data_IF_664926439435
#
_entry.id   IF_664926439435
#
_cell.length_a   1.000
_cell.length_b   1.000
_cell.length_c   1.000
_cell.angle_alpha   90.00
_cell.angle_beta   90.00
_cell.angle_gamma   90.00
#
_symmetry.space_group_name_H-M   'P 1'
#
loop_
_entity.id
_entity.type
_entity.pdbx_description
1 polymer ?
#
# COMPACT_ATOMS: atom_id res chain seq x y z
N UNK A 1 -11.52 -28.58 -3.02
CA UNK A 1 -11.51 -28.20 -2.16
C UNK A 1 -10.25 -28.25 -1.39
N UNK A 2 -9.15 -27.25 -1.65
CA UNK A 2 -8.48 -26.97 -1.28
C UNK A 2 -7.75 -26.25 0.14
N UNK A 3 -8.42 -26.90 1.60
CA UNK A 3 -8.15 -26.55 2.34
C UNK A 3 -6.95 -27.21 3.19
N UNK A 4 -6.14 -26.40 2.46
CA UNK A 4 -4.33 -26.62 2.64
C UNK A 4 -4.63 -25.31 3.66
N UNK A 5 -4.46 -25.61 4.84
CA UNK A 5 -4.06 -24.29 6.06
C UNK A 5 -3.24 -23.61 5.19
N UNK A 6 -3.79 -22.42 4.67
CA UNK A 6 -2.40 -21.61 4.03
C UNK A 6 -1.86 -20.94 5.47
N UNK A 7 -0.65 -21.23 5.21
CA UNK A 7 0.50 -20.85 6.53
C UNK A 7 0.93 -19.16 6.17
N UNK A 8 1.16 -18.84 7.36
CA UNK A 8 1.45 -17.30 6.70
C UNK A 8 3.05 -17.20 6.92
N UNK A 9 3.54 -16.27 5.88
CA UNK A 9 4.78 -15.68 5.95
C UNK A 9 4.72 -14.19 6.75
N UNK A 10 5.87 -13.96 6.45
CA UNK A 10 6.55 -14.74 8.04
C UNK A 10 5.65 -15.26 9.29
N UNK A 11 5.87 -16.21 9.79
CA UNK A 11 5.27 -16.80 10.96
C UNK A 11 4.96 -16.41 12.35
N UNK A 12 5.69 -14.97 12.22
CA UNK A 12 5.01 -14.21 13.41
C UNK A 12 3.94 -13.16 13.11
N UNK A 13 3.90 -13.22 12.02
CA UNK A 13 2.38 -12.31 11.74
C UNK A 13 1.18 -13.86 11.81
N UNK A 14 1.79 -15.01 12.14
CA UNK A 14 0.73 -15.90 12.08
C UNK A 14 -0.48 -15.25 13.63
N UNK A 15 -1.91 -15.29 13.47
CA UNK A 15 -2.45 -15.24 14.50
C UNK A 15 -3.25 -13.66 14.19
N UNK A 16 -2.21 -12.95 13.54
CA UNK A 16 -2.73 -11.35 13.31
C UNK A 16 -3.52 -11.43 12.44
N UNK A 17 -4.73 -10.08 12.88
CA UNK A 17 -5.62 -9.38 11.42
C UNK A 17 -5.48 -9.10 10.23
N UNK A 18 -5.86 -9.54 9.66
CA UNK A 18 -5.49 -8.82 7.98
C UNK A 18 -6.65 -7.85 8.00
N UNK A 19 -5.89 -6.66 7.31
CA UNK A 19 -6.61 -5.42 7.28
C UNK A 19 -7.34 -5.75 5.60
N UNK A 20 -8.64 -5.55 5.17
CA UNK A 20 -9.45 -5.21 3.76
C UNK A 20 -8.52 -3.86 3.59
N UNK A 21 -8.30 -3.65 2.45
CA UNK A 21 -7.41 -2.11 2.00
C UNK A 21 -7.55 -1.08 1.88
N UNK A 22 -9.15 -0.96 1.43
CA UNK A 22 -9.78 0.30 1.42
C UNK A 22 -9.89 0.37 3.10
N UNK A 23 -10.22 -0.51 3.68
CA UNK A 23 -10.13 -0.07 5.87
C UNK A 23 -9.22 -0.12 6.09
N UNK A 24 -7.48 -0.49 5.38
CA UNK A 24 -6.75 0.45 6.12
C UNK A 24 -6.16 1.57 5.38
N UNK A 25 -6.75 1.84 3.89
CA UNK A 25 -6.35 3.51 3.60
C UNK A 25 -7.03 3.86 4.60
N UNK A 26 -8.41 4.17 4.69
CA UNK A 26 -9.05 4.87 5.50
C UNK A 26 -8.82 4.61 7.02
N UNK A 27 -7.92 3.94 7.32
CA UNK A 27 -7.16 4.21 8.65
C UNK A 27 -5.76 5.16 9.21
N UNK A 28 -6.10 5.64 7.84
CA UNK A 28 -4.65 6.25 7.37
C UNK A 28 -5.05 7.78 7.28
N UNK A 29 -6.64 8.01 6.95
CA UNK A 29 -6.84 9.48 6.29
C UNK A 29 -6.68 10.00 7.87
N UNK A 30 -6.47 11.11 7.61
CA UNK A 30 -6.59 12.49 8.64
C UNK A 30 -7.69 13.55 8.93
N UNK A 31 -7.95 13.72 9.96
CA UNK A 31 -9.21 14.83 9.99
C UNK A 31 -8.58 16.29 9.37
N UNK A 32 -9.59 16.70 8.71
CA UNK A 32 -9.69 17.98 7.79
C UNK A 32 -8.22 19.31 8.67
N UNK A 33 -8.29 19.04 9.43
CA UNK A 33 -7.73 20.13 10.94
C UNK A 33 -6.67 19.32 10.60
N UNK A 34 -5.94 18.21 10.50
CA UNK A 34 -4.31 18.24 10.32
C UNK A 34 -3.31 18.73 9.70
N UNK A 35 -1.74 18.59 9.41
CA UNK A 35 -1.36 18.51 8.70
C UNK A 35 -0.89 17.88 7.38
N UNK A 36 -0.35 18.06 6.07
CA UNK A 36 -0.76 16.86 5.02
C UNK A 36 -0.41 16.07 5.23
N UNK A 37 0.63 15.32 6.09
CA UNK A 37 1.11 14.77 6.23
C UNK A 37 0.46 13.14 7.04
N UNK A 38 1.38 12.74 7.15
CA UNK A 38 1.48 11.29 7.82
C UNK A 38 1.94 11.27 9.11
N UNK A 39 1.51 10.95 10.38
CA UNK A 39 1.93 11.17 11.84
C UNK A 39 3.11 9.82 11.64
N UNK A 40 3.65 10.13 12.22
CA UNK A 40 4.73 8.79 11.90
C UNK A 40 4.41 7.77 13.75
N UNK A 41 3.23 8.34 14.13
CA UNK A 41 3.11 7.52 14.79
C UNK A 41 1.48 6.91 14.60
N UNK A 42 1.13 7.51 13.51
CA UNK A 42 -0.23 6.73 12.62
C UNK A 42 -0.28 5.71 13.06
N UNK A 43 -1.02 4.54 13.11
CA UNK A 43 -1.49 3.08 13.31
C UNK A 43 -0.21 2.37 14.55
N UNK A 44 0.13 3.26 15.14
CA UNK A 44 1.15 2.48 16.07
C UNK A 44 0.99 1.39 16.65
N UNK A 45 0.06 1.33 17.20
CA UNK A 45 -0.49 0.17 18.03
C UNK A 45 -1.60 -0.42 17.20
N UNK A 46 -1.64 -0.52 15.98
CA UNK A 46 -2.63 -2.08 15.13
C UNK A 46 -1.29 -3.32 15.38
N UNK A 47 -2.53 -3.98 14.03
CA UNK A 47 -1.71 -5.52 13.64
C UNK A 47 -0.62 -4.69 12.73
N UNK A 48 0.03 -4.04 12.75
CA UNK A 48 1.34 -3.48 11.71
C UNK A 48 2.36 -3.81 12.47
N UNK A 49 3.15 -5.14 12.54
CA UNK A 49 4.54 -5.03 13.13
C UNK A 49 5.23 -4.24 12.40
N UNK A 50 5.82 -3.15 12.88
CA UNK A 50 6.62 -1.88 12.86
C UNK A 50 8.04 -2.30 13.17
N UNK A 51 8.93 -1.61 12.25
CA UNK A 51 10.15 -2.08 12.85
C UNK A 51 10.57 -0.99 13.73
N UNK A 52 11.05 -1.78 14.86
CA UNK A 52 11.36 -1.48 16.49
C UNK A 52 12.61 -0.64 16.33
N UNK A 53 12.84 0.17 15.17
CA UNK A 53 14.17 0.97 15.39
C UNK A 53 13.64 2.23 15.00
N UNK A 54 11.95 2.06 14.89
CA UNK A 54 11.49 3.37 14.07
C UNK A 54 11.21 4.25 13.39
N UNK A 55 11.61 5.38 12.97
CA UNK A 55 12.14 6.22 11.93
C UNK A 55 13.39 6.22 11.70
N UNK A 56 13.63 6.02 10.47
CA UNK A 56 15.05 5.75 9.95
C UNK A 56 15.15 7.30 9.03
N UNK A 57 16.71 7.82 9.43
CA UNK A 57 16.90 8.78 8.98
C UNK A 57 18.03 8.38 7.80
N UNK A 58 17.98 9.04 6.44
CA UNK A 58 18.84 8.94 5.54
C UNK A 58 18.79 10.22 5.00
N UNK A 59 20.12 10.56 3.90
CA UNK A 59 20.69 11.63 3.15
C UNK A 59 19.41 12.50 2.32
N UNK A 60 18.57 11.75 2.03
CA UNK A 60 17.55 11.51 0.94
C UNK A 60 16.14 11.79 1.67
N UNK A 61 16.10 12.14 2.91
CA UNK A 61 14.53 11.96 3.56
C UNK A 61 14.47 11.12 5.03
N UNK A 62 13.34 10.72 5.57
CA UNK A 62 13.11 9.43 6.73
C UNK A 62 12.21 8.36 6.07
N UNK A 63 12.23 7.56 6.78
CA UNK A 63 10.85 6.86 6.20
C UNK A 63 10.93 6.10 7.82
N UNK A 64 9.89 4.84 8.30
CA UNK A 64 9.34 3.89 8.83
C UNK A 64 9.02 3.08 7.99
N UNK A 65 9.27 1.47 8.42
CA UNK A 65 8.85 0.17 7.75
C UNK A 65 8.55 -0.57 8.99
N UNK A 66 7.06 -1.14 8.04
CA UNK A 66 6.44 -2.29 8.58
C UNK A 66 5.89 -3.57 8.39
N UNK A 67 5.46 -4.45 8.60
CA UNK A 67 4.47 -5.45 7.95
C UNK A 67 3.43 -5.46 8.84
N UNK A 68 2.37 -6.52 7.28
CA UNK A 68 1.11 -6.74 8.32
C UNK A 68 0.69 -7.39 6.96
N UNK A 69 -0.35 -7.90 7.44
CA UNK A 69 -1.57 -8.67 6.49
C UNK A 69 -2.72 -7.82 5.36
N UNK A 70 -2.83 -8.30 4.42
CA UNK A 70 -3.84 -7.51 3.94
C UNK A 70 -4.65 -8.23 3.43
N UNK A 71 -5.94 -7.81 2.92
CA UNK A 71 -6.90 -9.22 2.26
C UNK A 71 -7.07 -8.17 0.85
N UNK A 72 -7.60 -8.50 -0.34
CA UNK A 72 -8.03 -7.88 -1.43
C UNK A 72 -9.73 -8.36 -1.51
N UNK A 73 -10.58 -8.17 -1.16
CA UNK A 73 -11.96 -8.78 -1.46
C UNK A 73 -11.54 -10.67 -1.34
N UNK A 74 -11.01 -11.08 -0.30
CA UNK A 74 -10.67 -12.27 -0.06
C UNK A 74 -9.56 -13.02 -1.20
N UNK A 75 -8.85 -12.24 -2.38
CA UNK A 75 -7.42 -12.30 -2.96
C UNK A 75 -6.30 -12.60 -1.95
N UNK A 76 -5.98 -13.74 -1.40
CA UNK A 76 -4.74 -14.41 -0.70
C UNK A 76 -3.37 -13.73 -1.58
N UNK A 77 -2.87 -13.20 -1.32
CA UNK A 77 -1.47 -13.12 -2.38
C UNK A 77 -0.49 -14.21 -1.41
N UNK A 78 -0.15 -14.62 -2.73
CA UNK A 78 1.03 -16.05 -2.29
C UNK A 78 2.12 -16.57 -3.12
N UNK A 79 3.20 -16.91 -2.03
CA UNK A 79 3.98 -17.28 -3.03
C UNK A 79 3.99 -18.88 -3.31
N UNK A 80 5.11 -19.31 -4.60
CA UNK A 80 4.38 -20.74 -4.95
C UNK A 80 6.04 -21.38 -5.54
N UNK A 81 7.00 -21.80 -4.89
CA UNK A 81 7.79 -22.94 -5.37
C UNK A 81 7.86 -23.80 -4.88
N UNK A 82 6.67 -24.55 -5.02
CA UNK A 82 5.95 -25.97 -4.59
C UNK A 82 4.93 -26.07 -3.31
N UNK A 83 5.08 -24.59 -2.18
CA UNK A 83 3.93 -24.44 -1.44
C UNK A 83 2.91 -23.16 -1.15
N UNK A 84 1.98 -23.49 -1.27
CA UNK A 84 0.98 -22.14 -0.76
C UNK A 84 0.84 -21.26 0.58
N UNK A 85 1.06 -20.24 0.26
CA UNK A 85 1.26 -19.79 1.71
C UNK A 85 0.47 -18.25 1.32
N UNK A 86 0.30 -17.60 2.62
CA UNK A 86 -0.48 -15.89 2.81
C UNK A 86 1.05 -15.12 2.68
N UNK A 87 1.27 -14.09 2.05
CA UNK A 87 2.03 -12.92 1.71
C UNK A 87 1.81 -12.07 2.71
N UNK A 88 2.65 -11.76 3.67
CA UNK A 88 2.95 -10.39 4.34
C UNK A 88 3.14 -9.20 3.71
N UNK A 89 2.39 -7.97 3.49
CA UNK A 89 2.55 -6.73 2.83
C UNK A 89 3.76 -5.37 3.50
N UNK A 90 4.62 -4.72 2.72
CA UNK A 90 5.24 -4.54 3.25
C UNK A 90 4.68 -3.13 3.28
N UNK A 91 4.61 -2.36 4.76
CA UNK A 91 4.05 -1.11 4.59
C UNK A 91 5.32 0.06 4.98
N UNK A 92 5.23 1.15 4.22
CA UNK A 92 6.63 2.41 4.47
C UNK A 92 5.51 3.48 4.91
N UNK A 93 5.84 4.48 5.72
CA UNK A 93 5.54 5.94 5.84
C UNK A 93 7.03 6.94 5.39
N UNK A 94 7.14 7.61 4.24
CA UNK A 94 7.95 8.42 3.84
C UNK A 94 7.85 9.56 3.81
N UNK A 95 9.37 10.38 3.75
CA UNK A 95 9.09 11.50 3.22
C UNK A 95 10.74 11.75 2.98
N UNK A 96 10.65 12.80 1.96
CA UNK A 96 12.10 14.05 1.69
C UNK A 96 12.06 15.28 1.96
N UNK A 97 10.70 15.82 2.57
CA UNK A 97 11.01 16.64 3.45
C UNK A 97 11.24 16.88 4.85
N UNK A 98 10.73 18.00 5.67
CA UNK A 98 11.32 18.21 6.70
C UNK A 98 10.39 16.71 7.68
N UNK A 99 11.15 15.98 8.35
CA UNK A 99 10.55 14.86 8.50
C UNK A 99 9.67 14.88 10.24
N UNK A 100 9.66 16.50 10.91
CA UNK A 100 8.98 17.23 11.65
C UNK A 100 7.45 17.00 11.55
N UNK A 101 7.21 17.09 9.80
CA UNK A 101 5.55 17.55 9.78
C UNK A 101 5.12 15.77 9.39
N UNK A 102 5.59 14.45 9.66
CA UNK A 102 5.18 13.82 9.30
C UNK A 102 5.96 13.00 7.90
N UNK A 103 5.23 11.52 7.28
CA UNK A 103 5.38 11.64 6.28
C UNK A 103 4.40 11.84 5.13
N UNK A 104 5.19 11.73 3.85
CA UNK A 104 4.07 13.16 2.60
C UNK A 104 3.59 11.19 2.02
N UNK A 105 4.33 10.01 2.58
CA UNK A 105 4.19 9.03 1.72
C UNK A 105 3.58 8.21 2.15
N UNK A 106 2.26 7.00 1.88
CA UNK A 106 2.52 5.82 2.70
C UNK A 106 2.57 4.78 0.96
N UNK A 107 3.28 3.57 1.49
CA UNK A 107 3.65 2.58 0.31
C UNK A 107 2.87 1.29 0.62
N UNK A 108 2.04 0.70 0.12
CA UNK A 108 2.08 -0.52 0.17
C UNK A 108 2.30 -1.41 -0.62
N UNK A 109 3.09 -2.68 -0.27
CA UNK A 109 2.83 -3.14 -1.58
C UNK A 109 3.17 -5.16 -1.15
N UNK A 110 2.56 -6.15 -1.57
CA UNK A 110 2.63 -7.32 -1.33
C UNK A 110 4.39 -7.82 -1.22
N UNK A 111 4.89 -8.34 -0.20
CA UNK A 111 6.23 -8.96 0.05
C UNK A 111 6.81 -8.10 0.16
N UNK A 112 8.23 -8.34 0.34
CA UNK A 112 9.55 -7.89 1.03
C UNK A 112 10.73 -8.74 0.84
N UNK A 113 11.78 -8.19 0.84
CA UNK A 113 13.21 -9.09 0.99
C UNK A 113 13.30 -10.45 -0.12
N UNK A 114 13.52 -11.48 0.63
CA UNK A 114 13.66 -12.79 -0.19
C UNK A 114 11.99 -13.25 -0.18
N UNK A 115 11.01 -12.46 0.27
CA UNK A 115 9.52 -13.04 0.13
C UNK A 115 9.26 -12.39 -1.04
N UNK A 116 9.81 -11.27 -1.88
CA UNK A 116 9.28 -10.30 -3.19
C UNK A 116 8.41 -11.06 -4.01
N UNK A 117 7.56 -9.94 -4.32
CA UNK A 117 6.49 -10.79 -5.51
C UNK A 117 7.39 -10.60 -6.98
N UNK A 118 7.84 -11.49 -7.57
CA UNK A 118 8.84 -11.62 -8.22
C UNK A 118 9.58 -12.70 -8.77
N UNK A 119 9.36 -13.10 -9.41
CA UNK A 119 9.75 -14.51 -9.52
C UNK A 119 8.83 -14.96 -10.24
N UNK A 120 9.62 -16.33 -10.88
CA UNK A 120 8.66 -17.36 -11.59
C UNK A 120 7.95 -18.55 -10.98
N UNK A 121 7.82 -18.28 -9.18
CA UNK A 121 7.02 -19.03 -8.57
C UNK A 121 6.09 -17.87 -7.24
N UNK A 122 6.08 -16.86 -7.96
CA UNK A 122 5.21 -15.99 -6.84
C UNK A 122 4.01 -15.50 -8.13
N UNK A 123 2.53 -15.45 -7.38
CA UNK A 123 1.39 -15.60 -8.06
C UNK A 123 0.84 -14.91 -7.26
N UNK A 124 -0.67 -14.29 -7.88
CA UNK A 124 -1.67 -13.59 -6.78
C UNK A 124 -0.92 -12.06 -6.37
N UNK A 125 0.18 -11.69 -6.68
CA UNK A 125 0.83 -10.33 -6.40
C UNK A 125 0.66 -9.06 -6.88
N UNK A 126 -0.37 -9.48 -7.98
CA UNK A 126 -1.11 -8.35 -8.51
C UNK A 126 -2.31 -8.54 -7.93
N UNK A 127 -2.80 -6.90 -7.92
CA UNK A 127 -4.76 -6.88 -7.40
C UNK A 127 -5.30 -5.52 -7.97
N UNK A 128 -6.59 -5.37 -7.97
CA UNK A 128 -7.20 -3.89 -8.23
C UNK A 128 -8.22 -3.44 -6.87
N UNK A 129 -7.60 -2.33 -6.32
CA UNK A 129 -8.23 -2.17 -5.40
C UNK A 129 -9.80 -1.55 -5.08
N UNK A 130 -10.14 -1.06 -6.72
CA UNK A 130 -11.42 -0.45 -6.69
C UNK A 130 -12.30 -1.48 -6.82
N UNK A 131 -12.27 -2.71 -6.39
CA UNK A 131 -12.84 -3.92 -6.22
C UNK A 131 -13.45 -3.71 -4.51
N UNK A 132 -12.40 -3.50 -3.84
CA UNK A 132 -12.26 -3.00 -2.49
C UNK A 132 -13.30 -1.98 -1.90
N UNK A 133 -12.84 -0.78 -2.46
CA UNK A 133 -13.55 0.57 -2.46
C UNK A 133 -14.71 0.45 -2.57
N UNK A 134 -15.76 -0.25 -3.95
CA UNK A 134 -16.51 -0.46 -4.26
C UNK A 134 -17.47 -0.79 -2.64
N UNK A 135 -16.41 -2.10 -2.23
CA UNK A 135 -17.35 -2.22 -1.15
C UNK A 135 -17.45 -1.76 0.20
N UNK A 136 -16.58 -0.71 0.28
CA UNK A 136 -16.04 -0.01 1.61
C UNK A 136 -17.02 1.41 1.37
N UNK A 137 -17.35 2.37 3.05
CA UNK A 137 -17.80 3.35 2.61
C UNK A 137 -17.61 4.24 2.24
N UNK A 138 -16.32 4.51 1.39
CA UNK A 138 -15.78 5.26 0.70
C UNK A 138 -16.27 5.72 -0.04
N UNK A 139 -15.99 7.13 -0.55
CA UNK A 139 -16.26 7.98 -1.70
C UNK A 139 -15.03 7.70 -2.54
N UNK A 140 -15.40 7.29 -3.83
CA UNK A 140 -13.61 7.43 -4.72
C UNK A 140 -13.93 7.86 -5.75
N UNK A 141 -13.02 8.20 -6.70
CA UNK A 141 -13.25 8.78 -8.23
C UNK A 141 -11.75 8.04 -8.71
N UNK A 142 -12.26 7.28 -9.63
CA UNK A 142 -10.68 6.95 -10.57
C UNK A 142 -10.47 7.68 -11.33
N UNK A 143 -9.80 7.80 -11.45
CA UNK A 143 -8.58 8.74 -13.06
C UNK A 143 -7.48 7.98 -13.78
N UNK A 144 -7.24 8.69 -14.66
CA UNK A 144 -6.29 8.16 -15.23
C UNK A 144 -4.74 9.00 -15.37
N UNK A 145 -3.53 8.65 -15.17
CA UNK A 145 -2.57 9.09 -15.24
C UNK A 145 -1.69 9.89 -17.04
N UNK A 146 -1.83 10.80 -16.42
CA UNK A 146 -1.01 11.74 -17.84
C UNK A 146 0.32 11.66 -17.88
N UNK A 147 0.67 10.98 -19.37
CA UNK A 147 2.01 10.55 -19.84
C UNK A 147 2.40 9.35 -19.14
N UNK A 148 1.89 8.21 -18.93
CA UNK A 148 2.89 7.10 -18.88
C UNK A 148 4.12 6.61 -18.89
N UNK A 149 5.12 6.60 -18.69
CA UNK A 149 6.33 5.81 -18.92
C UNK A 149 5.75 4.60 -18.85
N UNK A 150 6.40 4.33 -20.40
CA UNK A 150 6.02 3.41 -21.67
C UNK A 150 5.80 1.48 -21.21
N UNK A 151 6.17 1.54 -19.86
CA UNK A 151 6.23 0.07 -19.49
C UNK A 151 5.33 -0.09 -17.84
N UNK A 152 4.66 1.07 -17.20
CA UNK A 152 3.69 0.68 -16.23
C UNK A 152 2.63 1.37 -16.19
N UNK A 153 1.41 0.47 -15.99
CA UNK A 153 0.48 1.03 -15.99
C UNK A 153 0.30 1.80 -14.02
N UNK A 154 -0.96 2.57 -14.66
CA UNK A 154 -1.12 3.51 -13.62
C UNK A 154 -2.61 3.76 -13.45
N UNK A 155 -3.03 3.23 -12.25
CA UNK A 155 -4.65 3.62 -12.37
C UNK A 155 -4.51 4.97 -10.74
N UNK A 156 -5.36 6.26 -10.86
CA UNK A 156 -5.30 6.97 -9.87
C UNK A 156 -6.76 6.77 -9.40
N UNK A 157 -6.32 6.97 -8.00
CA UNK A 157 -7.99 7.09 -7.18
C UNK A 157 -7.52 8.05 -6.55
N UNK A 158 -8.68 8.99 -6.17
CA UNK A 158 -9.07 10.08 -5.18
C UNK A 158 -10.09 9.72 -4.31
N UNK A 159 -9.96 9.49 -3.03
CA UNK A 159 -10.42 8.75 -2.22
C UNK A 159 -11.30 9.87 -0.94
N UNK A 160 -12.13 9.84 -0.40
CA UNK A 160 -13.21 10.53 0.18
C UNK A 160 -13.44 10.45 1.47
N UNK A 161 -13.60 10.98 2.19
CA UNK A 161 -14.48 10.20 3.64
C UNK A 161 -14.63 11.52 4.94
N UNK A 162 -15.64 11.73 4.97
CA UNK A 162 -15.96 13.18 5.63
C UNK A 162 -15.68 13.58 6.84
N UNK A 163 -14.93 14.62 6.98
CA UNK A 163 -14.26 15.18 7.59
C UNK A 163 -12.67 14.77 8.06
N UNK A 164 -12.51 14.04 6.56
CA UNK A 164 -10.98 13.90 6.78
C UNK A 164 -10.38 14.60 5.26
N UNK A 165 -9.17 14.62 5.36
CA UNK A 165 -8.58 14.91 4.44
C UNK A 165 -8.52 13.96 3.65
N UNK A 166 -8.65 14.27 1.93
CA UNK A 166 -8.63 13.59 0.93
C UNK A 166 -7.26 12.61 0.39
N UNK A 167 -7.14 11.54 0.29
CA UNK A 167 -6.24 10.72 -0.17
C UNK A 167 -6.20 10.53 -1.65
N UNK A 168 -5.12 10.54 -1.99
CA UNK A 168 -4.44 10.51 -3.23
C UNK A 168 -3.98 9.30 -3.36
N UNK A 169 -4.41 7.72 -4.27
CA UNK A 169 -3.81 6.74 -4.11
C UNK A 169 -3.18 6.59 -5.55
N UNK A 170 -2.55 6.35 -6.11
CA UNK A 170 -1.72 5.44 -7.49
C UNK A 170 -1.17 4.36 -7.28
N UNK A 171 -2.20 3.48 -7.94
CA UNK A 171 -1.92 2.06 -8.14
C UNK A 171 -0.96 1.89 -9.84
N UNK A 172 0.00 1.55 -9.06
CA UNK A 172 1.10 1.17 -10.42
C UNK A 172 1.26 -0.22 -10.01
N UNK A 173 1.26 -0.89 -11.27
CA UNK A 173 1.24 -2.41 -11.72
C UNK A 173 3.08 -2.46 -12.78
N UNK A 174 3.81 -3.15 -12.06
CA UNK A 174 4.96 -3.20 -12.80
C UNK A 174 4.96 -5.55 -12.95
N UNK A 175 4.95 -5.53 -14.37
CA UNK A 175 4.86 -6.84 -15.08
C UNK A 175 5.93 -7.20 -16.08
N UNK A 176 6.80 -8.21 -16.10
CA UNK A 176 7.42 -8.88 -17.03
C UNK A 176 7.09 -10.49 -17.10
N UNK A 177 8.21 -10.89 -17.52
CA UNK A 177 8.51 -12.25 -17.68
C UNK A 177 8.65 -12.95 -16.59
N UNK A 178 9.22 -12.39 -15.24
CA UNK A 178 9.49 -13.01 -13.66
C UNK A 178 8.31 -12.73 -12.64
N UNK A 179 7.04 -12.35 -13.69
CA UNK A 179 5.26 -12.31 -12.98
C UNK A 179 5.40 -11.21 -12.61
N UNK A 180 4.22 -10.70 -11.96
CA UNK A 180 3.65 -9.09 -11.52
C UNK A 180 3.68 -8.76 -10.08
N UNK A 181 3.69 -7.25 -9.94
CA UNK A 181 3.41 -6.64 -8.33
C UNK A 181 2.66 -5.36 -8.64
N UNK A 182 1.66 -5.27 -7.67
CA UNK A 182 0.94 -3.57 -7.30
C UNK A 182 1.98 -3.45 -6.60
N UNK A 183 1.83 -1.77 -6.73
CA UNK A 183 2.39 -0.86 -5.44
C UNK A 183 1.53 -0.32 -5.60
N UNK A 184 0.88 0.54 -4.24
CA UNK A 184 -0.22 1.17 -4.01
C UNK A 184 1.36 2.64 -3.56
N UNK A 185 1.03 3.62 -3.76
CA UNK A 185 1.61 5.21 -3.34
C UNK A 185 0.30 5.94 -2.98
N UNK A 186 -0.02 6.30 -1.32
CA UNK A 186 -0.61 7.31 -1.46
C UNK A 186 -0.59 8.41 -0.55
N UNK A 187 -1.31 9.32 -0.49
CA UNK A 187 -0.08 10.99 -0.37
C UNK A 187 -2.09 11.71 -0.22
N UNK A 188 -1.87 12.62 1.36
CA UNK A 188 -2.64 13.64 1.52
C UNK A 188 -2.66 14.95 0.84
N UNK A 189 -1.79 15.26 0.34
CA UNK A 189 -1.43 16.62 -0.80
C UNK A 189 -1.39 15.60 -1.97
N UNK A 190 -2.23 16.44 -3.28
CA UNK A 190 -2.22 16.05 -4.57
C UNK A 190 -0.68 16.75 -5.13
N UNK A 191 -0.45 17.78 -4.38
CA UNK A 191 0.58 18.32 -5.37
C UNK A 191 1.86 17.88 -4.85
N UNK A 192 2.11 16.55 -4.37
CA UNK A 192 3.00 15.86 -3.79
C UNK A 192 3.14 14.49 -5.24
N UNK A 193 1.84 14.13 -6.01
CA UNK A 193 1.70 13.38 -6.97
C UNK A 193 3.02 13.71 -7.99
N UNK A 194 3.53 12.58 -8.01
CA UNK A 194 4.81 12.90 -9.12
C UNK A 194 4.32 13.11 -10.28
N UNK A 195 5.17 14.34 -10.80
CA UNK A 195 4.67 15.02 -11.82
C UNK A 195 4.85 14.12 -13.31
N UNK A 196 5.03 12.86 -13.55
CA UNK A 196 4.73 12.00 -14.35
C UNK A 196 3.72 10.88 -14.29
N UNK A 197 3.09 11.52 -12.21
CA UNK A 197 2.04 10.71 -12.12
C UNK A 197 0.68 11.69 -11.93
N UNK A 198 0.94 12.73 -12.72
CA UNK A 198 -0.98 13.61 -12.01
C UNK A 198 -1.57 13.30 -13.03
N UNK A 199 -2.97 13.10 -12.41
CA UNK A 199 -4.57 12.50 -12.79
C UNK A 199 -5.00 13.48 -13.90
N UNK A 200 -5.05 13.47 -15.36
CA UNK A 200 -5.46 13.99 -16.63
C UNK A 200 -7.19 14.46 -15.87
N UNK A 201 -7.14 15.92 -15.90
CA UNK A 201 -7.82 17.16 -15.72
C UNK A 201 -9.15 16.62 -17.51
N UNK A 202 -10.27 16.99 -16.86
CA UNK A 202 -10.70 16.90 -18.36
C UNK A 202 -11.71 17.97 -18.45
#
# INVERSE_FOLDING_TARGET
>A
MLDDNLSVIPYFLEGDESYEVADLLSSFMQPESSSNGFPWDTMANSSISWDPNGVHYEDSGAFRKGVLRVNVMDGVSTLLKSKVAELFWTIQLSTEENPNFGANWLYLKPGGGEFSCFGPDSTMCSFDIENSLKNSPLSYEKGEICNPSSQMMHDFFHIRKDGYRDLYVIQEWNGGSGGATTTLYATMAESMLPTNKEPCRY
#
